data_IF_415213351299
#
_entry.id   IF_415213351299
#
_cell.length_a   1.000
_cell.length_b   1.000
_cell.length_c   1.000
_cell.angle_alpha   90.00
_cell.angle_beta   90.00
_cell.angle_gamma   90.00
#
_symmetry.space_group_name_H-M   'P 1'
#
loop_
_entity.id
_entity.type
_entity.pdbx_description
1 polymer ?
#
# COMPACT_ATOMS: atom_id res chain seq x y z
N UNK A 1 -32.65 17.74 -68.43
CA UNK A 1 -32.57 17.82 -66.56
C UNK A 1 -32.14 16.44 -66.46
N UNK A 2 -30.94 16.56 -66.29
CA UNK A 2 -29.76 15.66 -65.80
C UNK A 2 -29.07 15.68 -64.20
N UNK A 3 -29.76 15.39 -63.54
CA UNK A 3 -29.18 15.44 -62.18
C UNK A 3 -27.46 14.74 -62.24
N UNK A 4 -26.68 15.71 -62.40
CA UNK A 4 -24.88 15.49 -61.73
C UNK A 4 -25.23 14.93 -60.93
N UNK A 5 -24.92 13.86 -60.28
CA UNK A 5 -24.84 13.11 -58.68
C UNK A 5 -23.28 13.39 -58.38
N UNK A 6 -23.33 14.23 -57.59
CA UNK A 6 -21.68 14.25 -56.78
C UNK A 6 -20.92 13.45 -55.61
N UNK A 7 -20.06 12.43 -56.14
CA UNK A 7 -19.54 11.70 -55.51
C UNK A 7 -19.43 12.35 -54.33
N UNK A 8 -19.61 11.34 -52.85
CA UNK A 8 -19.69 12.03 -51.74
C UNK A 8 -18.00 11.67 -51.79
N UNK A 9 -17.40 12.04 -51.38
CA UNK A 9 -16.21 12.81 -50.61
C UNK A 9 -15.77 11.98 -49.50
N UNK A 10 -15.33 10.21 -49.21
CA UNK A 10 -15.11 9.87 -48.22
C UNK A 10 -14.24 10.91 -47.44
N UNK A 11 -14.52 11.16 -45.94
CA UNK A 11 -13.63 11.95 -45.56
C UNK A 11 -12.56 10.73 -44.63
N UNK A 12 -11.61 11.13 -44.76
CA UNK A 12 -10.37 9.70 -44.16
C UNK A 12 -10.16 10.23 -43.16
N UNK A 13 -10.91 9.36 -42.18
CA UNK A 13 -10.59 10.24 -40.33
C UNK A 13 -9.20 10.20 -40.30
N UNK A 14 -8.68 10.86 -39.70
CA UNK A 14 -6.99 10.90 -39.70
C UNK A 14 -6.54 9.77 -38.54
N UNK A 15 -5.99 8.82 -38.98
CA UNK A 15 -5.37 7.85 -37.93
C UNK A 15 -4.20 8.58 -37.23
N UNK A 16 -4.94 8.63 -35.63
CA UNK A 16 -3.97 8.53 -34.94
C UNK A 16 -3.45 7.79 -34.00
N UNK A 17 -2.20 7.77 -34.91
CA UNK A 17 -1.18 6.77 -35.08
C UNK A 17 -0.36 7.40 -33.34
N UNK A 18 -0.31 6.45 -32.76
CA UNK A 18 0.26 6.93 -31.40
C UNK A 18 2.24 6.82 -32.19
N UNK A 19 2.21 7.96 -31.59
CA UNK A 19 3.80 8.22 -32.07
C UNK A 19 4.64 7.75 -30.84
N UNK A 20 5.68 6.99 -31.35
CA UNK A 20 6.64 6.07 -30.18
C UNK A 20 7.04 6.89 -29.46
N UNK A 21 7.31 8.17 -29.10
CA UNK A 21 7.53 8.89 -28.05
C UNK A 21 6.53 8.38 -27.17
N UNK A 22 5.30 8.51 -27.50
CA UNK A 22 3.77 8.42 -25.98
C UNK A 22 4.25 7.32 -26.17
N UNK A 23 4.98 5.60 -26.36
CA UNK A 23 5.16 4.79 -26.10
C UNK A 23 6.16 4.55 -25.53
N UNK A 24 7.29 5.43 -25.58
CA UNK A 24 8.51 5.43 -24.63
C UNK A 24 7.56 6.04 -22.95
N UNK A 25 7.12 7.36 -23.50
CA UNK A 25 6.91 7.88 -22.26
C UNK A 25 5.83 7.51 -21.41
N UNK A 26 4.86 6.26 -21.88
CA UNK A 26 3.83 5.22 -21.00
C UNK A 26 4.82 4.56 -20.15
N UNK A 27 6.10 3.69 -20.90
CA UNK A 27 7.15 2.48 -20.81
C UNK A 27 7.65 2.86 -19.27
N UNK A 28 8.40 4.32 -19.46
CA UNK A 28 8.66 4.77 -18.18
C UNK A 28 8.41 5.80 -17.87
N UNK A 29 7.37 6.61 -18.12
CA UNK A 29 6.69 7.68 -16.76
C UNK A 29 5.54 6.74 -16.29
N UNK A 30 4.92 5.44 -16.75
CA UNK A 30 3.94 5.06 -15.84
C UNK A 30 4.59 4.30 -14.50
N UNK A 31 5.55 3.21 -14.76
CA UNK A 31 6.02 3.10 -13.33
C UNK A 31 6.72 3.94 -12.64
N UNK A 32 7.25 4.97 -12.88
CA UNK A 32 7.92 6.40 -12.16
C UNK A 32 7.30 6.44 -11.38
N UNK A 33 5.19 7.04 -11.96
CA UNK A 33 4.63 7.74 -10.92
C UNK A 33 4.30 6.78 -9.95
N UNK A 34 3.81 5.47 -10.53
CA UNK A 34 3.18 4.19 -10.02
C UNK A 34 4.37 4.18 -8.53
N UNK A 35 5.73 4.33 -9.30
CA UNK A 35 6.67 4.07 -7.94
C UNK A 35 6.60 5.01 -7.10
N UNK A 36 6.45 6.04 -6.98
CA UNK A 36 6.09 7.19 -6.56
C UNK A 36 4.89 7.71 -5.48
N UNK A 37 4.06 7.04 -6.52
CA UNK A 37 3.12 6.85 -5.33
C UNK A 37 2.47 6.01 -4.39
N UNK A 38 3.36 4.66 -4.38
CA UNK A 38 3.51 3.40 -3.79
C UNK A 38 4.53 4.21 -2.22
N UNK A 39 5.87 4.71 -2.51
CA UNK A 39 6.47 5.42 -1.55
C UNK A 39 5.66 6.27 -0.82
N UNK A 40 4.99 7.12 -2.15
CA UNK A 40 3.99 8.28 -0.91
C UNK A 40 3.08 7.54 0.12
N UNK A 41 2.06 6.02 -0.41
CA UNK A 41 1.36 5.62 0.22
C UNK A 41 2.07 4.68 1.34
N UNK A 42 3.10 4.55 1.19
CA UNK A 42 3.96 3.99 2.46
C UNK A 42 4.30 5.01 3.26
N UNK A 43 4.64 6.15 3.04
CA UNK A 43 5.41 7.35 4.42
C UNK A 43 3.71 7.51 4.88
N UNK A 44 2.64 7.42 4.49
CA UNK A 44 1.10 7.94 4.83
C UNK A 44 0.70 6.60 5.69
N UNK A 45 1.30 5.37 5.17
CA UNK A 45 0.90 4.52 6.14
C UNK A 45 1.70 4.82 7.85
N UNK A 46 2.95 4.37 7.63
CA UNK A 46 4.27 4.83 8.40
C UNK A 46 3.63 5.94 9.28
N UNK A 47 3.13 7.08 9.05
CA UNK A 47 2.52 8.22 9.73
C UNK A 47 1.40 8.16 10.63
N UNK A 48 0.40 7.00 9.97
CA UNK A 48 -0.51 7.47 10.92
C UNK A 48 -1.02 5.67 11.47
N UNK A 49 0.14 4.85 11.62
CA UNK A 49 0.29 3.68 12.20
C UNK A 49 0.27 4.17 13.97
N UNK A 50 -0.62 3.54 14.64
CA UNK A 50 -0.66 3.82 16.38
C UNK A 50 1.28 3.58 16.55
N UNK A 51 1.81 3.02 16.02
CA UNK A 51 3.45 2.94 17.12
C UNK A 51 4.24 4.17 17.01
N UNK A 52 4.94 3.89 17.79
CA UNK A 52 6.27 5.22 17.94
C UNK A 52 6.98 4.59 17.34
N UNK A 53 7.98 5.99 16.72
CA UNK A 53 9.18 5.87 15.87
C UNK A 53 9.78 4.59 16.55
N UNK A 54 10.03 4.46 17.68
CA UNK A 54 11.22 3.96 18.77
C UNK A 54 10.58 2.04 18.70
N UNK A 55 9.48 1.29 18.21
CA UNK A 55 8.90 0.66 18.14
C UNK A 55 8.60 -0.08 16.92
N UNK A 56 8.97 0.66 15.68
CA UNK A 56 9.37 0.17 14.42
C UNK A 56 10.57 -0.06 14.52
N UNK A 57 11.82 -0.39 15.30
CA UNK A 57 12.25 -1.31 15.66
C UNK A 57 12.25 -2.62 15.18
N UNK A 58 11.60 -2.98 13.83
CA UNK A 58 11.31 -4.38 13.54
C UNK A 58 12.35 -5.28 13.60
N UNK A 59 13.64 -5.08 13.72
CA UNK A 59 14.68 -5.79 13.82
C UNK A 59 15.14 -5.93 15.03
N UNK A 60 15.21 -5.11 15.90
CA UNK A 60 15.42 -4.59 17.82
C UNK A 60 16.99 -4.65 17.87
N UNK A 61 17.54 -3.85 16.96
CA UNK A 61 19.40 -3.26 16.61
C UNK A 61 19.00 -1.86 17.33
N UNK A 62 18.10 -1.58 18.30
CA UNK A 62 17.91 -0.01 18.90
C UNK A 62 18.05 1.01 18.14
N UNK A 63 17.64 1.13 16.92
CA UNK A 63 17.50 2.12 16.07
C UNK A 63 16.51 2.37 14.73
N UNK A 64 15.23 3.04 15.02
CA UNK A 64 14.19 2.74 13.82
C UNK A 64 14.88 3.82 12.79
N UNK A 65 15.02 2.95 11.23
CA UNK A 65 15.58 3.50 10.62
C UNK A 65 14.09 4.05 9.50
N UNK A 66 14.33 4.64 8.35
CA UNK A 66 13.31 5.04 7.50
C UNK A 66 12.34 3.93 6.43
N UNK A 67 13.60 2.89 6.67
CA UNK A 67 12.94 2.03 5.67
C UNK A 67 12.31 0.67 6.79
N UNK A 68 12.67 0.53 8.00
CA UNK A 68 11.83 0.28 9.28
C UNK A 68 10.31 1.27 9.39
N UNK A 69 10.31 1.99 9.20
CA UNK A 69 9.42 2.80 9.09
C UNK A 69 8.23 2.74 8.26
N UNK A 70 8.51 2.34 6.69
CA UNK A 70 7.74 2.28 5.59
C UNK A 70 7.37 0.88 6.02
N UNK A 71 8.36 0.00 6.47
CA UNK A 71 8.15 -1.34 6.52
C UNK A 71 6.69 -2.18 7.41
N UNK A 72 6.29 -0.73 8.02
CA UNK A 72 5.02 -1.04 8.93
C UNK A 72 4.01 -1.56 7.97
N UNK A 73 4.08 -1.16 6.77
CA UNK A 73 2.55 -1.38 5.80
C UNK A 73 2.71 -2.76 5.56
N UNK A 74 3.88 -3.57 5.95
CA UNK A 74 3.84 -5.16 5.63
C UNK A 74 4.19 -5.85 7.06
N UNK A 75 3.75 -4.83 8.27
CA UNK A 75 3.55 -5.66 9.60
C UNK A 75 1.68 -6.10 9.93
N UNK A 76 1.55 -6.98 10.84
CA UNK A 76 0.19 -7.25 10.96
C UNK A 76 0.29 -7.86 11.95
N UNK A 77 -1.19 -7.46 12.89
CA UNK A 77 -1.22 -8.33 14.13
C UNK A 77 -2.84 -9.40 14.04
N UNK A 78 -2.37 -10.43 14.57
CA UNK A 78 -3.40 -11.63 15.10
C UNK A 78 -3.34 -11.60 16.37
N UNK A 79 -4.42 -12.35 16.93
CA UNK A 79 -4.49 -12.77 18.41
C UNK A 79 -3.98 -13.60 18.49
N UNK A 80 -3.10 -13.85 19.77
CA UNK A 80 -2.12 -14.73 20.30
C UNK A 80 -2.49 -15.12 21.78
N UNK A 81 -2.72 -16.35 21.81
CA UNK A 81 -3.63 -17.11 23.18
C UNK A 81 -2.35 -16.96 23.88
N UNK A 82 -1.97 -16.40 24.73
CA UNK A 82 -0.77 -16.99 25.77
C UNK A 82 -1.84 -17.00 27.23
N UNK A 83 -2.24 -18.34 27.64
CA UNK A 83 -2.69 -18.96 28.58
C UNK A 83 -3.77 -18.14 28.84
N UNK A 84 -4.31 -17.28 30.01
CA UNK A 84 -5.26 -16.54 30.37
C UNK A 84 -5.06 -15.10 29.69
N UNK A 85 -3.88 -14.28 29.44
CA UNK A 85 -3.60 -13.49 28.68
C UNK A 85 -4.03 -13.14 27.09
N UNK A 86 -5.11 -12.34 26.90
CA UNK A 86 -5.17 -11.53 25.93
C UNK A 86 -3.81 -10.82 24.77
N UNK A 87 -2.75 -12.01 24.32
CA UNK A 87 -1.83 -10.84 23.42
C UNK A 87 -2.09 -10.84 22.09
N UNK A 88 -0.86 -9.70 21.07
CA UNK A 88 -1.28 -10.03 20.20
C UNK A 88 0.28 -9.95 19.67
N UNK A 89 -0.08 -11.21 18.71
CA UNK A 89 1.62 -11.19 17.54
C UNK A 89 1.50 -10.20 16.28
N UNK A 90 2.76 -10.12 16.64
CA UNK A 90 3.39 -9.20 15.26
C UNK A 90 4.02 -9.66 14.33
N UNK A 91 3.08 -9.83 12.76
CA UNK A 91 4.01 -10.88 12.09
C UNK A 91 4.40 -9.58 10.46
N UNK A 92 5.59 -10.63 10.09
CA UNK A 92 5.52 -9.94 8.32
C UNK A 92 4.24 -10.42 7.54
N UNK A 93 3.42 -9.34 7.04
CA UNK A 93 2.18 -10.30 6.19
C UNK A 93 2.65 -10.70 4.96
N UNK A 94 3.43 -10.60 4.34
CA UNK A 94 4.61 -11.54 3.20
C UNK A 94 4.93 -12.91 3.54
N UNK A 95 5.94 -13.02 4.58
CA UNK A 95 6.41 -13.95 5.34
C UNK A 95 5.59 -14.98 6.05
N UNK A 96 4.59 -14.20 6.92
CA UNK A 96 4.03 -14.70 7.50
C UNK A 96 5.07 -14.86 9.01
N UNK A 97 6.28 -14.85 8.97
CA UNK A 97 7.54 -14.73 9.85
C UNK A 97 7.28 -13.61 11.09
N UNK A 98 6.70 -14.45 12.49
CA UNK A 98 6.63 -13.65 13.73
C UNK A 98 7.83 -12.95 13.80
N UNK A 99 7.56 -11.21 14.34
CA UNK A 99 8.71 -10.60 14.82
C UNK A 99 8.19 -10.45 16.20
N UNK A 100 7.27 -10.06 16.84
CA UNK A 100 7.21 -10.57 18.26
C UNK A 100 5.83 -10.45 18.75
N UNK A 101 5.72 -11.17 20.25
CA UNK A 101 4.47 -10.76 20.63
C UNK A 101 4.44 -9.42 21.93
N UNK A 102 3.32 -9.02 21.92
CA UNK A 102 3.10 -8.02 22.84
C UNK A 102 1.78 -8.37 23.76
N UNK A 103 2.27 -8.51 24.77
CA UNK A 103 1.05 -8.83 25.98
C UNK A 103 0.84 -7.42 26.63
N UNK A 104 -0.79 -7.26 26.83
CA UNK A 104 -0.93 -6.47 27.69
C UNK A 104 -0.26 -7.02 29.16
N UNK A 105 0.59 -5.76 30.07
CA UNK A 105 1.04 -5.49 31.00
C UNK A 105 -0.35 -4.50 32.19
N UNK A 106 -0.56 -6.01 33.04
CA UNK A 106 -2.14 -5.95 33.96
C UNK A 106 -1.76 -4.06 34.24
N UNK A 107 -2.71 -3.78 33.80
CA UNK A 107 -2.56 -1.84 34.38
C UNK A 107 -3.08 -1.10 33.04
N UNK A 108 -2.71 -1.09 32.01
CA UNK A 108 -2.73 -0.62 30.79
C UNK A 108 -3.41 -0.77 29.78
N UNK A 109 -4.38 -0.32 29.55
CA UNK A 109 -5.18 -0.44 27.85
C UNK A 109 -4.44 -1.47 27.02
N UNK A 110 -4.97 -2.34 26.88
CA UNK A 110 -4.83 -3.43 25.60
C UNK A 110 -4.64 -2.74 24.67
N UNK A 111 -3.93 -2.54 23.77
CA UNK A 111 -3.91 -1.58 22.50
C UNK A 111 -4.64 -2.38 21.84
N UNK A 112 -5.59 -0.87 21.51
CA UNK A 112 -7.36 -1.65 20.92
C UNK A 112 -6.65 -1.99 19.41
N UNK A 113 -7.87 -3.26 19.25
CA UNK A 113 -7.57 -3.73 17.69
C UNK A 113 -8.44 -3.05 17.41
N UNK A 114 -8.11 -2.23 16.30
CA UNK A 114 -8.01 -1.02 16.06
C UNK A 114 -9.27 -1.69 14.33
N UNK A 115 -10.39 -1.72 15.22
CA UNK A 115 -11.36 -1.40 13.85
C UNK A 115 -11.83 -1.94 12.70
N UNK A 116 -11.14 -3.20 12.38
CA UNK A 116 -11.32 -4.10 11.13
C UNK A 116 -12.29 -5.32 11.84
N UNK A 117 -12.93 -6.04 12.96
CA UNK A 117 -13.92 -6.49 13.07
C UNK A 117 -15.71 -5.99 13.65
N UNK A 118 -15.81 -4.71 13.09
CA UNK A 118 -16.83 -4.54 13.71
C UNK A 118 -17.67 -4.01 12.00
N UNK A 119 -16.83 -4.12 11.01
CA UNK A 119 -17.32 -4.00 9.54
C UNK A 119 -17.70 -4.78 8.91
N UNK A 120 -18.10 -6.17 9.88
CA UNK A 120 -17.91 -7.70 9.10
C UNK A 120 -19.27 -7.78 9.75
N UNK A 121 -20.55 -7.18 10.06
CA UNK A 121 -21.82 -7.91 10.25
C UNK A 121 -22.68 -6.67 9.60
#
# INVERSE_FOLDING_TARGET
MTDAQQPIAAGSAPATGIRPFWIVALIFGMPLVLGVFHLFFLGIVAVRSDYAWAEMDWNGDGRTTVREALATADVIERPYAAGRQDCVELLWARTGKRIRIECPTTGGTAAQPSALVDRAR
#
